data_IF_325294575171
#
_entry.id   IF_325294575171
#
_cell.length_a   1.000
_cell.length_b   1.000
_cell.length_c   1.000
_cell.angle_alpha   90.00
_cell.angle_beta   90.00
_cell.angle_gamma   90.00
#
_symmetry.space_group_name_H-M   'P 1'
#
loop_
_entity.id
_entity.type
_entity.pdbx_description
1 polymer ?
#
# COMPACT_ATOMS: atom_id res chain seq x y z
N UNK A 1 -34.04 -8.61 9.89
CA UNK A 1 -33.11 -7.91 11.61
C UNK A 1 -32.65 -6.42 11.31
N UNK A 2 -33.06 -5.64 12.08
CA UNK A 2 -32.56 -4.03 11.94
C UNK A 2 -31.88 -4.19 13.23
N UNK A 3 -30.47 -4.67 13.11
CA UNK A 3 -29.39 -4.15 14.18
C UNK A 3 -29.20 -3.00 14.17
N UNK A 4 -29.17 -1.73 15.13
CA UNK A 4 -28.62 -0.40 15.00
C UNK A 4 -27.46 -0.59 16.02
N UNK A 5 -26.63 -0.77 15.40
CA UNK A 5 -25.33 -0.29 15.92
C UNK A 5 -25.11 0.90 16.63
N UNK A 6 -24.48 1.14 17.74
CA UNK A 6 -24.23 2.45 18.25
C UNK A 6 -22.77 2.87 17.56
N UNK A 7 -22.90 4.59 18.06
CA UNK A 7 -21.77 5.27 17.03
C UNK A 7 -20.51 4.57 16.94
N UNK A 8 -20.09 4.80 15.78
CA UNK A 8 -18.54 3.85 15.88
C UNK A 8 -17.59 4.55 16.70
N UNK A 9 -16.84 4.05 17.69
CA UNK A 9 -15.97 3.82 18.61
C UNK A 9 -14.75 4.41 17.97
N UNK A 10 -14.21 4.47 16.61
CA UNK A 10 -13.43 5.49 16.12
C UNK A 10 -13.09 6.50 15.29
N UNK A 11 -14.42 7.06 14.75
CA UNK A 11 -15.17 8.10 14.25
C UNK A 11 -16.00 8.66 14.66
N UNK A 12 -16.90 7.90 16.30
CA UNK A 12 -17.93 8.85 16.68
C UNK A 12 -19.28 8.78 15.65
N UNK A 13 -19.40 8.44 14.91
CA UNK A 13 -20.19 8.30 13.59
C UNK A 13 -21.26 7.06 13.77
N UNK A 14 -22.22 7.70 13.20
CA UNK A 14 -24.05 6.47 13.47
C UNK A 14 -23.65 5.79 12.33
N UNK A 15 -23.74 4.42 12.56
CA UNK A 15 -23.88 3.67 11.74
C UNK A 15 -24.84 2.57 11.81
N UNK A 16 -25.47 2.20 10.54
CA UNK A 16 -26.82 1.37 10.94
C UNK A 16 -26.47 0.06 10.30
N UNK A 17 -26.60 -1.29 10.50
CA UNK A 17 -26.49 -2.36 9.86
C UNK A 17 -27.68 -3.04 9.31
N UNK A 18 -28.38 -3.11 8.08
CA UNK A 18 -29.36 -3.44 8.13
C UNK A 18 -29.79 -4.76 7.65
N UNK A 19 -30.02 -5.99 8.08
CA UNK A 19 -29.94 -7.34 7.36
C UNK A 19 -31.44 -7.76 7.21
N UNK A 20 -31.77 -7.67 5.38
CA UNK A 20 -33.33 -7.91 5.06
C UNK A 20 -33.07 -9.46 4.98
N UNK A 21 -33.68 -10.34 5.44
CA UNK A 21 -33.87 -11.79 4.87
C UNK A 21 -35.45 -12.13 4.71
N UNK A 22 -35.35 -12.44 3.09
CA UNK A 22 -36.81 -12.41 2.35
C UNK A 22 -36.92 -13.76 2.02
N UNK A 23 -36.76 -14.80 2.75
CA UNK A 23 -36.89 -16.43 2.08
C UNK A 23 -38.37 -16.88 2.18
N UNK A 24 -39.07 -16.18 2.05
CA UNK A 24 -40.67 -16.44 2.48
C UNK A 24 -41.17 -15.59 1.08
N UNK A 25 -40.94 -14.50 0.56
CA UNK A 25 -40.86 -13.53 -0.35
C UNK A 25 -41.29 -14.70 -2.04
N UNK A 26 -42.49 -14.93 -2.24
CA UNK A 26 -42.55 -16.26 -3.72
C UNK A 26 -43.49 -15.20 -5.14
N UNK A 27 -42.54 -13.25 -5.04
CA UNK A 27 -42.86 -12.69 -6.30
C UNK A 27 -41.81 -12.38 -6.80
N UNK A 28 -41.47 -11.52 -7.72
CA UNK A 28 -40.58 -11.25 -8.48
C UNK A 28 -39.97 -9.94 -8.72
N UNK A 29 -40.59 -9.63 -7.20
CA UNK A 29 -40.18 -8.21 -6.43
C UNK A 29 -39.64 -7.76 -5.65
N UNK A 30 -38.71 -8.54 -5.64
CA UNK A 30 -37.26 -8.09 -3.74
C UNK A 30 -36.77 -6.76 -3.88
N UNK A 31 -37.93 -5.87 -3.48
CA UNK A 31 -36.97 -4.56 -3.46
C UNK A 31 -36.98 -4.18 -1.06
N UNK A 32 -36.47 -3.71 -1.04
CA UNK A 32 -35.97 -3.20 -0.22
C UNK A 32 -36.29 -1.68 0.08
N UNK A 33 -37.32 -0.79 0.30
CA UNK A 33 -37.43 0.76 0.67
C UNK A 33 -36.81 1.08 1.81
N UNK A 34 -35.88 2.19 1.35
CA UNK A 34 -35.26 2.81 2.90
C UNK A 34 -35.42 4.15 2.58
N UNK A 35 -35.75 4.71 3.77
CA UNK A 35 -36.19 6.35 4.05
C UNK A 35 -34.95 6.75 5.26
N UNK A 36 -34.38 7.59 4.46
CA UNK A 36 -33.02 8.24 5.37
C UNK A 36 -33.87 9.89 5.75
N UNK A 37 -33.91 10.45 6.55
CA UNK A 37 -34.71 11.45 6.96
C UNK A 37 -33.38 12.33 7.87
N UNK A 38 -32.89 13.35 7.49
CA UNK A 38 -32.04 14.17 8.09
C UNK A 38 -31.87 15.55 7.83
N UNK A 39 -31.01 16.69 8.03
CA UNK A 39 -30.89 18.09 8.18
C UNK A 39 -29.54 18.41 8.15
N UNK A 40 -28.96 18.85 6.69
CA UNK A 40 -27.78 19.33 6.29
C UNK A 40 -26.94 17.95 6.50
N UNK A 41 -27.14 17.16 6.09
CA UNK A 41 -26.44 15.42 6.51
C UNK A 41 -26.20 14.77 4.91
N UNK A 42 -24.95 13.93 4.83
CA UNK A 42 -24.94 12.92 4.02
C UNK A 42 -25.17 11.76 4.31
N UNK A 43 -25.21 10.73 4.12
CA UNK A 43 -24.75 9.21 4.21
C UNK A 43 -24.04 8.68 3.03
N UNK A 44 -23.70 7.54 3.46
CA UNK A 44 -22.67 6.73 2.52
C UNK A 44 -23.90 5.49 2.60
N UNK A 45 -23.94 4.57 1.84
CA UNK A 45 -24.61 3.18 1.98
C UNK A 45 -23.77 2.54 0.83
N UNK A 46 -23.59 1.33 1.49
CA UNK A 46 -22.82 0.00 0.63
C UNK A 46 -23.85 -1.20 0.74
N UNK A 47 -24.09 -2.06 -0.68
CA UNK A 47 -24.55 -3.37 -0.21
C UNK A 47 -23.64 -4.48 -0.63
N UNK A 48 -24.02 -5.96 -0.27
CA UNK A 48 -23.03 -6.91 -0.85
C UNK A 48 -23.27 -7.49 -1.91
N UNK A 49 -24.99 -7.32 -2.16
CA UNK A 49 -25.75 -7.50 -3.16
C UNK A 49 -26.87 -6.97 -3.33
N UNK A 50 -27.29 -6.22 -4.69
CA UNK A 50 -28.09 -5.44 -4.90
C UNK A 50 -27.59 -3.98 -5.10
N UNK A 51 -28.82 -3.49 -5.86
CA UNK A 51 -27.96 -2.06 -6.49
C UNK A 51 -29.26 -0.97 -5.60
N UNK A 52 -28.89 0.38 -5.17
CA UNK A 52 -29.47 1.61 -4.42
C UNK A 52 -30.11 1.99 -6.05
N UNK A 53 -30.86 2.47 -6.34
CA UNK A 53 -31.59 3.52 -6.88
C UNK A 53 -32.37 4.26 -6.32
N UNK A 54 -32.58 5.46 -6.79
CA UNK A 54 -33.36 6.66 -6.50
C UNK A 54 -34.45 6.61 -7.52
N UNK A 55 -35.83 6.84 -6.38
CA UNK A 55 -36.82 6.32 -6.57
C UNK A 55 -37.30 8.38 -6.78
N UNK A 56 -36.73 8.85 -6.78
CA UNK A 56 -37.47 10.53 -7.36
C UNK A 56 -37.99 11.08 -6.69
N UNK A 57 -36.97 11.22 -4.92
CA UNK A 57 -37.60 11.94 -4.10
C UNK A 57 -37.47 13.55 -3.56
N UNK A 58 -38.00 14.37 -2.59
CA UNK A 58 -37.22 15.71 -2.73
C UNK A 58 -35.99 16.53 -2.56
N UNK A 59 -35.24 15.00 -2.10
CA UNK A 59 -33.87 15.40 -1.54
C UNK A 59 -32.92 14.66 -3.04
N UNK A 60 -31.56 15.01 -3.21
CA UNK A 60 -31.23 14.58 -4.26
C UNK A 60 -30.34 13.75 -3.48
N UNK A 61 -30.57 12.24 -4.03
CA UNK A 61 -30.04 10.43 -3.95
C UNK A 61 -29.64 10.70 -4.80
N UNK A 62 -28.31 9.95 -5.13
CA UNK A 62 -27.54 9.39 -5.98
C UNK A 62 -27.73 8.07 -6.23
N UNK A 63 -28.03 7.46 -7.74
CA UNK A 63 -27.87 6.26 -7.82
C UNK A 63 -26.79 5.36 -7.49
N UNK A 64 -26.71 4.20 -7.04
CA UNK A 64 -25.63 3.09 -6.60
C UNK A 64 -25.10 2.84 -7.86
N UNK A 65 -23.47 3.29 -7.15
CA UNK A 65 -22.54 2.97 -8.59
C UNK A 65 -21.45 1.90 -8.13
N UNK A 66 -20.12 1.43 -8.46
CA UNK A 66 -19.29 0.20 -7.95
C UNK A 66 -18.00 1.35 -8.03
N UNK A 67 -18.06 2.64 -7.44
CA UNK A 67 -16.88 3.04 -7.74
C UNK A 67 -16.20 3.45 -6.66
N UNK A 68 -16.82 3.54 -5.36
CA UNK A 68 -16.45 3.18 -4.07
C UNK A 68 -17.13 1.87 -3.12
N UNK A 69 -16.00 0.64 -3.50
CA UNK A 69 -16.59 -1.00 -3.12
C UNK A 69 -15.95 -1.49 -2.21
N UNK A 70 -14.69 -1.03 -1.93
CA UNK A 70 -14.28 -1.54 -0.27
C UNK A 70 -14.51 -0.60 0.91
N UNK A 71 -15.11 -1.62 1.73
CA UNK A 71 -15.82 -0.86 3.00
C UNK A 71 -15.70 -1.86 4.35
N UNK A 72 -14.51 -2.90 4.35
CA UNK A 72 -14.47 -3.80 5.25
C UNK A 72 -13.19 -3.29 6.09
N UNK A 73 -13.11 -3.75 7.24
CA UNK A 73 -12.08 -3.05 8.37
C UNK A 73 -11.04 -3.36 8.04
N UNK A 74 -10.70 -4.68 7.45
CA UNK A 74 -9.48 -5.59 7.01
C UNK A 74 -8.52 -4.75 5.63
N UNK A 75 -9.62 -4.06 4.88
CA UNK A 75 -9.23 -3.22 3.78
C UNK A 75 -8.84 -1.64 4.10
N UNK A 76 -9.71 -1.22 4.67
CA UNK A 76 -9.44 0.23 5.47
C UNK A 76 -8.79 0.84 6.42
N UNK A 77 -7.60 -0.20 6.63
CA UNK A 77 -6.97 0.29 8.01
C UNK A 77 -5.47 0.99 8.00
N UNK A 78 -5.35 2.54 8.30
CA UNK A 78 -4.66 3.57 8.11
C UNK A 78 -3.03 2.41 8.00
N UNK A 79 -2.96 1.47 8.63
CA UNK A 79 -1.59 0.97 9.23
C UNK A 79 -1.33 -0.55 8.49
N UNK A 80 -2.94 -1.18 7.53
CA UNK A 80 -2.81 -2.22 6.50
C UNK A 80 -2.19 -2.04 5.41
N UNK A 81 -1.57 -3.08 4.87
CA UNK A 81 -1.35 -3.06 3.27
C UNK A 81 -2.55 -3.44 2.74
N UNK A 82 -3.22 -2.65 2.02
CA UNK A 82 -4.45 -2.89 1.44
C UNK A 82 -3.97 -3.56 -0.42
N UNK A 83 -4.31 -4.79 -0.68
CA UNK A 83 -3.90 -5.27 -1.69
C UNK A 83 -5.07 -5.59 -3.09
N UNK A 84 -4.71 -5.11 -4.30
CA UNK A 84 -5.95 -5.33 -4.92
C UNK A 84 -5.42 -6.25 -5.78
N UNK A 85 -6.41 -6.64 -7.12
CA UNK A 85 -5.65 -7.78 -7.89
C UNK A 85 -5.97 -7.46 -9.56
N UNK A 86 -4.54 -7.65 -9.70
CA UNK A 86 -5.03 -7.64 -11.49
C UNK A 86 -4.87 -9.26 -12.41
N UNK A 87 -5.08 -9.00 -13.62
CA UNK A 87 -5.22 -10.43 -14.23
C UNK A 87 -3.61 -10.88 -14.72
N UNK A 88 -3.01 -11.44 -13.85
CA UNK A 88 -1.59 -11.95 -14.74
C UNK A 88 -1.96 -13.03 -15.86
N UNK A 89 -2.98 -14.44 -15.31
CA UNK A 89 -3.53 -15.14 -16.31
C UNK A 89 -5.35 -14.91 -16.74
N UNK A 90 -5.23 -15.91 -17.78
CA UNK A 90 -6.54 -15.71 -18.44
C UNK A 90 -7.10 -17.28 -18.67
N UNK A 91 -6.34 -17.62 -18.82
CA UNK A 91 -6.35 -19.79 -18.87
C UNK A 91 -5.50 -20.56 -18.28
N UNK A 92 -5.83 -21.16 -17.99
CA UNK A 92 -5.24 -22.26 -17.60
C UNK A 92 -5.48 -23.92 -17.92
N UNK A 93 -4.47 -24.84 -17.87
CA UNK A 93 -4.83 -26.44 -18.48
C UNK A 93 -5.00 -26.76 -17.01
N UNK A 94 -6.33 -27.86 -17.14
CA UNK A 94 -6.90 -28.42 -16.20
C UNK A 94 -5.86 -29.77 -15.88
N UNK A 95 -6.07 -30.65 -15.03
CA UNK A 95 -5.44 -31.85 -14.70
C UNK A 95 -5.51 -32.83 -15.76
N UNK A 96 -6.37 -33.17 -16.16
CA UNK A 96 -6.95 -33.97 -17.75
C UNK A 96 -6.22 -33.28 -18.87
N UNK A 97 -5.86 -32.13 -19.27
CA UNK A 97 -4.97 -31.46 -20.10
C UNK A 97 -6.47 -30.45 -20.72
N UNK A 98 -7.60 -30.17 -19.97
CA UNK A 98 -8.43 -29.61 -21.27
C UNK A 98 -7.89 -27.94 -21.20
N UNK A 99 -8.05 -27.10 -21.79
CA UNK A 99 -7.97 -25.66 -21.69
C UNK A 99 -9.67 -24.90 -21.06
N UNK A 100 -8.98 -24.42 -20.20
CA UNK A 100 -10.05 -23.52 -19.76
C UNK A 100 -9.58 -21.60 -19.99
N UNK A 101 -10.29 -21.47 -20.82
CA UNK A 101 -10.20 -19.91 -20.74
C UNK A 101 -11.37 -19.24 -19.34
N UNK A 102 -10.64 -18.23 -18.74
CA UNK A 102 -11.48 -17.64 -17.51
C UNK A 102 -12.14 -16.37 -18.47
N UNK A 103 -13.57 -16.25 -18.88
CA UNK A 103 -13.83 -15.17 -19.63
C UNK A 103 -14.02 -14.02 -18.41
N UNK A 104 -13.62 -13.78 -17.62
CA UNK A 104 -14.17 -13.08 -16.65
C UNK A 104 -13.35 -12.24 -16.38
N UNK A 105 -13.62 -10.79 -17.41
CA UNK A 105 -13.11 -9.54 -17.64
C UNK A 105 -11.76 -8.74 -17.12
N UNK A 106 -10.83 -9.06 -17.93
CA UNK A 106 -9.93 -8.38 -17.82
C UNK A 106 -9.05 -8.38 -18.76
N UNK A 107 -8.15 -7.96 -19.61
CA UNK A 107 -6.78 -7.94 -20.66
C UNK A 107 -5.93 -8.62 -19.45
N UNK A 108 -4.73 -9.51 -20.19
CA UNK A 108 -3.66 -9.19 -19.39
C UNK A 108 -3.48 -8.01 -18.66
N UNK A 109 -2.52 -7.94 -17.85
CA UNK A 109 -2.01 -6.97 -16.82
C UNK A 109 -3.42 -5.97 -16.50
N UNK A 110 -4.66 -6.02 -16.87
CA UNK A 110 -5.49 -5.27 -16.33
C UNK A 110 -6.41 -5.23 -15.22
N UNK A 111 -6.34 -4.36 -14.25
CA UNK A 111 -7.63 -4.95 -12.80
C UNK A 111 -8.46 -5.70 -13.11
N UNK A 112 -8.27 -6.69 -12.03
CA UNK A 112 -9.22 -7.28 -12.41
C UNK A 112 -10.66 -6.86 -12.09
N UNK A 113 -11.77 -7.47 -12.48
CA UNK A 113 -12.69 -6.74 -12.19
C UNK A 113 -13.60 -6.85 -10.79
N UNK A 114 -13.07 -8.07 -10.36
CA UNK A 114 -13.71 -8.37 -9.09
C UNK A 114 -12.63 -7.57 -7.75
N UNK A 115 -11.55 -6.66 -8.51
CA UNK A 115 -11.05 -5.80 -7.27
C UNK A 115 -12.05 -4.86 -6.72
N UNK A 116 -12.10 -5.01 -5.39
CA UNK A 116 -12.54 -3.83 -5.04
C UNK A 116 -11.93 -1.97 -4.85
N UNK A 117 -12.75 -1.41 -5.20
CA UNK A 117 -11.94 -0.12 -5.31
C UNK A 117 -12.01 1.02 -4.43
N UNK A 118 -11.17 1.90 -4.34
CA UNK A 118 -11.51 3.03 -3.11
C UNK A 118 -12.53 4.25 -3.66
N UNK A 119 -12.28 5.45 -3.09
CA UNK A 119 -11.46 5.54 -1.87
C UNK A 119 -12.67 4.88 -0.82
N UNK A 120 -11.73 5.27 0.60
CA UNK A 120 -12.48 4.52 1.82
C UNK A 120 -13.52 5.80 1.99
N UNK A 121 -14.73 5.51 2.66
CA UNK A 121 -15.76 6.11 3.22
C UNK A 121 -15.31 7.61 4.16
N UNK A 122 -14.02 7.47 4.33
CA UNK A 122 -13.20 8.89 4.54
C UNK A 122 -12.42 9.69 3.29
N UNK A 123 -12.35 9.24 2.61
CA UNK A 123 -11.27 9.24 1.29
C UNK A 123 -10.55 8.96 0.92
N UNK A 124 -9.76 8.07 1.64
CA UNK A 124 -8.33 8.22 1.28
C UNK A 124 -8.15 6.78 0.24
N UNK A 125 -6.79 7.05 -0.04
CA UNK A 125 -6.70 6.55 -1.56
C UNK A 125 -6.45 4.95 -0.81
N UNK A 126 -7.01 3.57 -1.66
CA UNK A 126 -6.91 2.24 -1.68
C UNK A 126 -7.20 1.69 -2.97
N UNK A 127 -6.69 0.31 -3.26
CA UNK A 127 -5.92 -0.21 -2.17
C UNK A 127 -4.32 0.39 -2.14
N UNK A 128 -3.23 0.21 -1.44
CA UNK A 128 -2.20 0.67 -1.44
C UNK A 128 -1.14 -0.11 -2.58
N UNK A 129 -1.61 -1.17 -2.79
CA UNK A 129 -0.72 -1.58 -3.98
C UNK A 129 -1.43 -2.80 -4.72
N UNK A 130 -1.23 -3.40 -5.99
CA UNK A 130 -1.74 -4.57 -6.65
C UNK A 130 -0.91 -5.52 -7.29
N UNK A 131 -1.63 -6.93 -6.95
CA UNK A 131 -0.66 -7.87 -7.47
C UNK A 131 -1.23 -8.91 -7.92
N UNK A 132 -1.22 -10.09 -8.42
CA UNK A 132 -1.80 -10.95 -9.61
C UNK A 132 -3.14 -11.28 -8.12
N UNK A 133 -3.90 -11.77 -8.81
CA UNK A 133 -5.05 -12.01 -8.26
C UNK A 133 -6.32 -13.27 -9.25
N UNK A 134 -6.05 -13.26 -10.58
CA UNK A 134 -6.87 -13.71 -11.64
C UNK A 134 -5.84 -15.32 -11.88
N UNK A 135 -6.78 -16.29 -11.75
CA UNK A 135 -6.12 -17.47 -12.23
C UNK A 135 -4.81 -18.15 -11.37
N UNK A 136 -4.59 -17.87 -10.60
CA UNK A 136 -3.72 -18.25 -9.44
C UNK A 136 -4.20 -20.05 -8.77
N UNK A 137 -2.83 -20.57 -9.38
CA UNK A 137 -2.54 -21.73 -8.56
C UNK A 137 -2.75 -22.02 -7.46
N UNK A 138 -2.94 -22.40 -6.59
CA UNK A 138 -2.53 -22.69 -5.05
C UNK A 138 -2.80 -24.35 -4.50
N UNK A 139 -2.37 -24.61 -3.43
CA UNK A 139 -2.43 -25.75 -2.68
C UNK A 139 -3.95 -25.71 -2.07
N UNK A 140 -4.52 -27.18 -2.14
CA UNK A 140 -5.55 -27.14 -1.36
C UNK A 140 -5.79 -27.99 -0.30
N UNK A 141 -6.65 -27.63 0.25
CA UNK A 141 -6.98 -28.29 1.68
C UNK A 141 -7.51 -30.16 1.46
N UNK A 142 -6.47 -31.18 1.49
CA UNK A 142 -6.65 -32.42 1.52
C UNK A 142 -8.06 -33.08 2.05
N UNK A 143 -8.69 -32.59 2.80
CA UNK A 143 -10.26 -32.72 3.27
C UNK A 143 -11.17 -32.16 2.57
N UNK A 144 -10.66 -31.13 1.86
CA UNK A 144 -11.82 -30.70 0.72
C UNK A 144 -12.22 -31.74 -0.85
N UNK A 145 -13.33 -32.72 0.19
CA UNK A 145 -13.70 -33.37 -1.38
C UNK A 145 -13.85 -32.93 -2.69
N UNK A 146 -14.15 -31.28 -2.62
CA UNK A 146 -14.39 -30.60 -4.02
C UNK A 146 -13.43 -30.42 -5.21
N UNK A 147 -12.14 -30.92 -4.89
CA UNK A 147 -10.81 -30.56 -5.74
C UNK A 147 -10.68 -32.21 -5.69
N UNK A 148 -10.86 -32.97 -6.98
CA UNK A 148 -10.05 -34.00 -7.31
C UNK A 148 -9.81 -34.16 -8.70
N UNK A 149 -9.30 -35.06 -9.29
CA UNK A 149 -8.18 -35.39 -10.40
C UNK A 149 -9.56 -35.22 -11.76
N UNK A 150 -10.83 -34.97 -11.51
CA UNK A 150 -11.94 -34.33 -12.33
C UNK A 150 -12.56 -33.30 -12.29
N UNK A 151 -12.04 -32.59 -11.02
CA UNK A 151 -12.36 -30.91 -10.74
C UNK A 151 -11.70 -30.21 -11.73
N UNK A 152 -12.58 -29.68 -12.72
CA UNK A 152 -12.00 -28.35 -13.93
C UNK A 152 -10.87 -27.39 -13.41
N UNK A 153 -11.07 -27.03 -11.78
CA UNK A 153 -9.84 -25.91 -11.10
C UNK A 153 -8.65 -26.83 -10.81
N UNK A 154 -8.83 -28.08 -11.14
CA UNK A 154 -7.67 -28.76 -10.05
C UNK A 154 -6.24 -28.76 -11.60
N UNK A 155 -5.14 -28.37 -11.23
CA UNK A 155 -4.16 -27.89 -12.49
C UNK A 155 -3.24 -29.62 -12.20
N UNK A 156 -2.57 -29.45 -11.16
CA UNK A 156 -1.76 -31.06 -10.86
C UNK A 156 -1.62 -31.62 -9.55
N UNK A 157 -1.00 -32.37 -8.69
CA UNK A 157 -1.11 -32.54 -7.65
C UNK A 157 0.44 -33.02 -7.52
N UNK A 158 0.62 -33.23 -6.18
CA UNK A 158 1.75 -34.04 -5.22
C UNK A 158 0.83 -34.98 -4.91
N UNK A 159 1.99 -36.33 -5.15
CA UNK A 159 1.21 -37.78 -4.32
C UNK A 159 2.49 -38.24 -3.39
N UNK A 160 2.49 -38.48 -2.47
CA UNK A 160 2.99 -39.23 -1.41
C UNK A 160 2.75 -40.54 -1.38
N UNK A 161 2.43 -41.44 -1.82
CA UNK A 161 2.04 -42.70 -2.10
C UNK A 161 0.59 -43.32 -1.34
N UNK A 162 0.41 -42.33 -0.42
CA UNK A 162 -1.20 -42.72 0.42
C UNK A 162 -1.81 -41.29 0.16
N UNK A 163 -1.94 -40.40 -0.09
CA UNK A 163 -2.17 -38.77 -0.43
C UNK A 163 -2.04 -37.96 -1.47
N UNK A 164 -3.08 -37.53 -2.48
CA UNK A 164 -2.69 -36.92 -3.69
C UNK A 164 -3.32 -35.29 -2.65
N UNK A 165 -1.89 -34.86 -3.01
CA UNK A 165 -2.37 -32.83 -2.44
C UNK A 165 -2.53 -32.21 -3.84
N UNK A 166 -3.70 -31.90 -3.88
CA UNK A 166 -4.10 -31.31 -4.96
C UNK A 166 -3.73 -29.89 -5.27
N UNK A 167 -3.63 -29.31 -6.35
CA UNK A 167 -3.44 -27.62 -6.40
C UNK A 167 -4.47 -27.08 -7.51
N UNK A 168 -4.78 -26.53 -7.01
CA UNK A 168 -6.02 -25.54 -8.33
C UNK A 168 -6.15 -24.20 -8.17
N UNK A 169 -7.08 -23.81 -9.26
CA UNK A 169 -6.76 -22.48 -9.42
C UNK A 169 -8.13 -21.86 -8.61
N UNK A 170 -7.57 -20.29 -8.01
CA UNK A 170 -8.28 -20.01 -7.61
C UNK A 170 -8.33 -18.39 -7.91
N UNK A 171 -9.16 -17.53 -7.55
CA UNK A 171 -9.38 -15.88 -7.94
C UNK A 171 -9.41 -15.12 -6.97
N UNK A 172 -9.29 -14.24 -6.53
CA UNK A 172 -9.75 -12.72 -6.03
C UNK A 172 -8.47 -11.95 -5.06
N UNK A 173 -8.82 -10.98 -4.70
CA UNK A 173 -7.83 -9.96 -3.97
C UNK A 173 -7.48 -11.12 -2.79
N UNK A 174 -8.05 -11.81 -2.56
CA UNK A 174 -7.87 -12.84 -1.51
C UNK A 174 -6.38 -14.11 -1.89
N UNK A 175 -6.06 -13.69 -3.00
CA UNK A 175 -4.76 -14.62 -3.58
C UNK A 175 -4.21 -13.44 -3.97
N UNK A 176 -3.90 -12.70 -3.97
CA UNK A 176 -3.13 -11.09 -4.17
C UNK A 176 -2.57 -10.54 -2.82
N UNK A 177 -3.68 -10.61 -2.07
CA UNK A 177 -2.85 -10.46 -0.07
C UNK A 177 -1.68 -11.36 0.32
N UNK A 178 -1.88 -12.58 0.15
CA UNK A 178 -1.15 -13.94 0.57
C UNK A 178 0.30 -13.61 -0.58
N UNK A 179 0.20 -13.33 -1.50
CA UNK A 179 1.10 -12.69 -2.55
C UNK A 179 2.31 -11.88 -2.23
N UNK A 180 1.55 -11.24 -2.16
CA UNK A 180 2.61 -9.80 -1.06
C UNK A 180 2.89 -10.09 0.29
N UNK A 181 2.39 -10.68 0.58
CA UNK A 181 3.13 -10.88 2.16
C UNK A 181 4.22 -12.06 2.10
N UNK A 182 3.97 -12.93 1.13
CA UNK A 182 4.95 -13.66 0.39
C UNK A 182 6.60 -12.77 0.66
N UNK A 183 6.34 -11.61 -0.46
CA UNK A 183 6.75 -10.67 -0.66
C UNK A 183 7.77 -10.28 0.30
N UNK A 184 6.53 -9.47 1.44
CA UNK A 184 7.35 -8.87 2.27
C UNK A 184 7.97 -9.97 2.92
N UNK A 185 7.90 -10.94 3.62
CA UNK A 185 8.66 -11.93 4.05
C UNK A 185 10.02 -11.95 3.62
N UNK A 186 10.07 -12.37 2.01
CA UNK A 186 11.64 -12.43 1.44
C UNK A 186 12.75 -10.64 1.64
N UNK A 187 11.43 -9.79 1.61
CA UNK A 187 12.09 -8.38 2.27
C UNK A 187 12.91 -8.53 3.41
N UNK A 188 11.85 -8.96 4.20
CA UNK A 188 12.09 -8.94 5.74
C UNK A 188 13.46 -10.25 6.03
N UNK A 189 13.68 -11.14 5.21
CA UNK A 189 14.82 -12.19 5.02
C UNK A 189 15.75 -11.36 4.73
N UNK A 190 15.93 -10.38 3.48
CA UNK A 190 17.01 -9.84 3.32
C UNK A 190 17.45 -8.27 4.18
N UNK A 191 16.24 -7.75 4.83
CA UNK A 191 16.64 -7.14 6.00
C UNK A 191 15.68 -6.88 7.12
N UNK A 192 15.56 -7.49 8.31
CA UNK A 192 14.91 -8.29 9.60
C UNK A 192 14.76 -6.79 9.96
N UNK A 193 15.62 -5.40 9.93
CA UNK A 193 15.27 -4.04 10.59
C UNK A 193 14.07 -3.22 9.90
N UNK A 194 13.71 -3.61 8.82
CA UNK A 194 12.41 -3.10 8.30
C UNK A 194 11.31 -2.66 8.77
N UNK A 195 11.01 -1.52 9.41
CA UNK A 195 9.79 -1.09 9.62
C UNK A 195 8.76 -1.50 8.65
N UNK A 196 7.29 -1.32 9.31
CA UNK A 196 5.74 -1.81 8.16
C UNK A 196 5.89 -0.38 7.43
N UNK A 197 6.44 0.58 7.89
CA UNK A 197 6.47 2.34 7.42
C UNK A 197 7.85 2.11 5.79
N UNK A 198 8.57 1.20 6.03
CA UNK A 198 9.81 1.76 5.13
C UNK A 198 9.68 0.43 4.64
N UNK A 199 8.87 -0.65 4.65
CA UNK A 199 8.15 -1.93 3.80
C UNK A 199 7.37 -1.02 2.63
N UNK A 200 6.24 -0.20 3.44
CA UNK A 200 5.68 0.52 2.41
C UNK A 200 6.34 1.59 1.94
N UNK A 201 7.19 2.27 1.97
CA UNK A 201 7.55 3.56 1.00
C UNK A 201 8.80 2.65 -0.11
N UNK A 202 9.23 1.87 0.67
CA UNK A 202 10.02 0.94 -0.67
C UNK A 202 8.74 0.19 -1.51
N UNK A 203 7.87 0.07 -1.21
CA UNK A 203 7.09 -1.09 -1.88
C UNK A 203 6.60 0.34 -3.00
N UNK A 204 6.01 1.42 -2.39
CA UNK A 204 5.32 2.25 -2.85
C UNK A 204 6.30 3.09 -4.17
N UNK A 205 7.57 3.25 -3.91
CA UNK A 205 8.92 3.86 -4.55
C UNK A 205 9.21 3.01 -5.80
N UNK A 206 8.84 1.79 -5.48
CA UNK A 206 9.41 0.49 -6.64
C UNK A 206 8.35 0.09 -7.51
N UNK A 207 7.05 0.42 -7.30
CA UNK A 207 5.43 -0.39 -7.64
C UNK A 207 6.08 -0.23 -9.10
N UNK A 208 5.47 -1.24 -10.15
CA UNK A 208 5.29 -0.91 -11.20
C UNK A 208 4.18 -0.19 -11.79
N UNK A 209 4.58 0.34 -12.65
CA UNK A 209 3.74 1.85 -13.54
C UNK A 209 3.74 0.95 -15.00
N UNK A 210 2.42 1.41 -15.42
CA UNK A 210 2.39 0.96 -17.21
C UNK A 210 0.82 1.75 -17.70
N UNK A 211 0.91 1.73 -18.85
CA UNK A 211 -0.56 2.60 -19.60
C UNK A 211 -1.90 1.75 -18.84
N UNK A 212 -1.78 0.74 -18.11
CA UNK A 212 -3.32 0.37 -17.29
C UNK A 212 -3.43 0.62 -16.04
N UNK A 213 -2.17 0.93 -15.04
CA UNK A 213 -2.11 1.87 -13.74
C UNK A 213 -2.52 3.49 -14.29
N UNK A 214 -1.88 4.18 -14.78
CA UNK A 214 -2.32 4.94 -15.38
C UNK A 214 -1.66 6.07 -14.26
N UNK A 215 -1.97 7.20 -14.24
CA UNK A 215 -1.55 7.82 -13.07
C UNK A 215 -1.68 7.71 -11.33
N UNK A 216 -0.58 7.11 -10.35
CA UNK A 216 -0.65 6.43 -9.57
C UNK A 216 -0.20 7.58 -8.26
N UNK A 217 -0.99 8.17 -7.36
CA UNK A 217 -1.65 6.72 -6.55
C UNK A 217 -2.90 7.18 -7.14
N UNK A 218 -3.62 6.25 -7.17
CA UNK A 218 -5.31 5.86 -7.21
C UNK A 218 -6.22 5.41 -6.88
N UNK A 219 -7.19 5.30 -6.80
CA UNK A 219 -8.55 4.35 -6.45
C UNK A 219 -8.29 3.18 -6.74
N UNK A 220 -7.51 2.88 -7.84
CA UNK A 220 -7.77 1.23 -8.29
C UNK A 220 -6.99 0.62 -8.61
N UNK A 221 -5.19 1.04 -8.56
CA UNK A 221 -4.10 0.36 -8.48
C UNK A 221 -2.94 0.70 -7.19
N UNK A 222 -3.65 1.69 -6.70
CA UNK A 222 -3.11 2.32 -5.42
C UNK A 222 -1.74 2.35 -5.90
N UNK A 223 -0.15 2.67 -5.42
CA UNK A 223 0.90 3.01 -6.27
C UNK A 223 1.08 2.20 -7.22
N UNK A 224 0.33 1.21 -7.95
CA UNK A 224 0.83 0.46 -9.03
C UNK A 224 1.15 -1.28 -8.34
N UNK A 225 1.51 -1.75 -9.74
CA UNK A 225 1.59 -3.08 -9.24
C UNK A 225 3.03 -3.58 -8.33
N UNK A 226 2.79 -4.25 -7.66
CA UNK A 226 4.16 -5.06 -6.76
C UNK A 226 5.28 -5.23 -7.63
N UNK A 227 6.42 -4.53 -7.06
CA UNK A 227 8.08 -5.62 -8.28
C UNK A 227 8.43 -5.96 -6.85
N UNK A 228 8.51 -7.18 -6.66
CA UNK A 228 9.14 -8.15 -6.22
C UNK A 228 10.93 -7.90 -5.84
N UNK A 229 10.95 -8.03 -7.04
CA UNK A 229 12.19 -7.78 -7.62
C UNK A 229 13.36 -6.25 -7.53
N UNK A 230 12.91 -5.40 -8.30
CA UNK A 230 13.19 -4.52 -8.04
C UNK A 230 13.48 -3.13 -6.15
N UNK A 231 12.63 -3.73 -5.92
CA UNK A 231 12.26 -3.44 -4.36
C UNK A 231 13.09 -4.12 -3.62
N UNK A 232 13.38 -5.64 -3.59
CA UNK A 232 14.59 -6.09 -2.68
C UNK A 232 16.02 -5.27 -3.25
N UNK A 233 16.06 -5.30 -4.21
CA UNK A 233 17.21 -4.47 -4.91
C UNK A 233 17.30 -3.20 -4.37
N UNK A 234 16.52 -2.05 -4.40
CA UNK A 234 16.29 -1.36 -3.67
C UNK A 234 16.84 -1.41 -1.82
N UNK A 235 16.13 -2.07 -1.22
CA UNK A 235 16.62 -2.66 0.00
C UNK A 235 17.78 -3.06 0.09
N UNK A 236 18.40 -3.90 -0.72
CA UNK A 236 19.52 -4.26 -0.20
C UNK A 236 20.79 -2.91 -0.91
N UNK A 237 20.40 -2.41 -1.66
CA UNK A 237 21.35 -1.01 -1.76
C UNK A 237 21.30 0.05 -0.92
N UNK A 238 20.12 0.01 -0.03
CA UNK A 238 19.76 0.97 1.08
C UNK A 238 20.44 0.27 2.11
N UNK A 239 21.04 -1.08 2.49
CA UNK A 239 21.67 -1.59 3.36
C UNK A 239 23.39 -1.27 3.70
N UNK A 240 23.74 -0.53 2.62
CA UNK A 240 25.45 0.29 2.36
C UNK A 240 25.43 0.75 3.50
N UNK A 241 24.87 1.55 4.21
CA UNK A 241 24.98 2.34 5.48
C UNK A 241 24.16 1.91 6.31
N UNK A 242 24.09 1.73 7.73
CA UNK A 242 23.40 1.85 8.05
C UNK A 242 22.55 3.02 8.74
N UNK A 243 21.86 3.64 7.74
CA UNK A 243 21.06 4.77 8.03
C UNK A 243 19.98 4.18 8.57
N UNK A 244 19.95 4.62 10.02
CA UNK A 244 18.38 4.73 10.83
C UNK A 244 17.62 6.04 10.79
N UNK A 245 16.40 5.40 9.88
CA UNK A 245 15.48 6.54 9.83
C UNK A 245 15.13 7.18 10.61
N UNK A 246 15.66 7.63 11.75
CA UNK A 246 14.51 8.82 12.12
C UNK A 246 14.29 9.85 11.59
N UNK A 247 13.20 10.15 11.56
CA UNK A 247 12.56 11.56 10.63
C UNK A 247 13.04 12.59 11.12
N UNK A 248 13.71 13.17 10.02
CA UNK A 248 13.83 14.50 9.65
C UNK A 248 14.47 15.29 11.27
N UNK A 249 15.55 14.56 11.50
CA UNK A 249 16.48 15.66 13.09
C UNK A 249 17.76 16.36 12.20
N UNK A 250 17.61 16.68 11.21
CA UNK A 250 18.23 17.69 10.77
C UNK A 250 18.36 18.53 9.57
N UNK A 251 18.29 19.75 9.98
CA UNK A 251 17.83 20.50 8.65
C UNK A 251 18.88 21.53 8.09
N UNK A 252 19.08 22.18 6.96
CA UNK A 252 20.40 23.08 6.75
C UNK A 252 20.24 23.76 5.88
N UNK A 253 19.64 25.00 6.34
CA UNK A 253 18.89 26.12 6.17
C UNK A 253 19.68 27.35 6.06
N UNK A 254 19.92 28.80 4.86
CA UNK A 254 19.10 28.65 3.23
C UNK A 254 20.06 27.39 3.06
N UNK A 255 20.04 26.31 1.77
CA UNK A 255 20.58 25.66 0.77
C UNK A 255 20.03 25.42 -0.56
N UNK A 256 20.29 26.33 -1.45
CA UNK A 256 21.72 27.56 -1.33
C UNK A 256 21.82 28.31 -0.69
N UNK A 257 23.17 27.96 0.14
CA UNK A 257 23.48 29.24 0.64
C UNK A 257 24.72 30.45 0.23
N UNK A 258 25.07 31.47 0.98
CA UNK A 258 26.25 32.92 0.51
C UNK A 258 27.17 32.09 1.40
N UNK A 259 27.16 30.73 1.83
CA UNK A 259 28.30 30.48 3.25
C UNK A 259 27.56 30.91 4.34
N UNK A 260 26.60 31.70 4.57
CA UNK A 260 25.94 31.61 5.97
C UNK A 260 24.69 30.63 6.11
N UNK A 261 24.98 29.73 6.92
CA UNK A 261 23.36 29.33 6.94
C UNK A 261 23.48 28.77 8.01
N UNK A 262 22.08 27.65 8.74
CA UNK A 262 21.72 27.34 10.12
C UNK A 262 21.77 25.72 10.20
N UNK A 263 22.45 25.43 10.89
CA UNK A 263 22.11 23.81 11.05
C UNK A 263 21.01 23.42 12.62
N UNK A 264 19.83 23.16 12.10
CA UNK A 264 18.86 22.76 12.95
C UNK A 264 19.29 20.94 13.32
N UNK A 265 19.30 20.88 14.74
CA UNK A 265 19.29 19.44 15.60
C UNK A 265 18.34 19.41 16.32
N UNK A 266 17.35 18.36 15.89
CA UNK A 266 15.79 18.37 17.06
C UNK A 266 16.70 17.08 17.51
N UNK A 267 16.18 16.88 18.62
CA UNK A 267 16.39 15.92 19.56
C UNK A 267 17.54 15.00 19.58
N UNK A 268 18.72 15.45 19.19
CA UNK A 268 19.92 14.88 19.27
C UNK A 268 20.86 15.62 19.79
N UNK A 269 22.25 14.69 20.75
CA UNK A 269 23.28 15.38 20.49
C UNK A 269 24.47 15.32 19.43
N UNK A 270 25.00 16.18 19.10
CA UNK A 270 26.13 16.08 18.11
C UNK A 270 27.14 16.31 18.70
N UNK A 271 28.46 15.30 18.57
CA UNK A 271 29.68 15.43 18.95
C UNK A 271 30.82 16.19 18.52
N UNK A 272 30.49 15.72 16.78
CA UNK A 272 31.67 16.54 15.95
C UNK A 272 30.81 16.88 14.26
N UNK A 273 31.34 18.04 13.65
CA UNK A 273 31.10 18.48 12.58
C UNK A 273 32.19 18.26 11.85
N UNK A 274 32.19 17.84 10.74
CA UNK A 274 33.34 18.01 9.35
C UNK A 274 32.74 18.37 8.31
N UNK A 275 33.49 18.84 7.28
CA UNK A 275 32.72 19.27 5.97
C UNK A 275 34.13 19.27 4.77
N UNK A 276 33.80 18.60 4.10
CA UNK A 276 34.49 17.97 2.72
C UNK A 276 33.63 18.78 1.40
N UNK A 277 34.83 19.24 0.37
CA UNK A 277 34.62 19.56 -0.35
C UNK A 277 34.54 18.53 -1.76
N UNK A 278 33.99 18.64 -3.33
CA UNK A 278 33.94 17.44 -4.00
C UNK A 278 34.91 16.36 -4.56
N UNK A 279 36.51 17.02 -4.14
CA UNK A 279 37.51 16.02 -3.86
C UNK A 279 38.23 15.02 -2.54
N UNK A 280 37.10 15.77 -1.36
CA UNK A 280 37.15 14.64 -0.50
C UNK A 280 38.08 15.31 0.38
N UNK A 281 38.50 16.49 0.34
CA UNK A 281 39.74 17.61 1.15
C UNK A 281 38.59 18.13 2.25
N UNK A 282 38.67 17.88 3.66
CA UNK A 282 38.34 18.34 4.84
C UNK A 282 38.71 19.63 4.50
N UNK A 283 37.44 20.77 4.67
CA UNK A 283 37.61 21.98 4.28
C UNK A 283 37.55 22.41 5.90
N UNK A 284 36.63 22.61 6.67
CA UNK A 284 35.86 22.55 8.09
C UNK A 284 36.14 21.32 9.47
N UNK A 285 36.67 21.68 10.50
CA UNK A 285 36.20 20.83 11.50
C UNK A 285 36.28 21.60 12.76
N UNK A 286 34.94 20.91 13.65
CA UNK A 286 34.76 21.21 14.62
C UNK A 286 34.36 19.82 16.03
N UNK A 287 35.02 19.76 16.78
CA UNK A 287 34.46 18.85 17.93
C UNK A 287 33.35 19.92 18.54
N UNK A 288 32.52 19.73 18.49
CA UNK A 288 30.90 20.54 18.92
C UNK A 288 29.99 19.57 20.75
N UNK A 289 30.12 19.79 21.67
CA UNK A 289 28.94 19.31 22.05
C UNK A 289 27.91 20.43 22.15
N UNK A 290 26.69 19.54 21.00
CA UNK A 290 25.48 20.40 20.92
C UNK A 290 24.19 19.81 21.79
N UNK A 291 23.65 20.98 22.53
CA UNK A 291 22.52 20.14 22.46
C UNK A 291 21.30 21.39 22.80
N UNK A 292 21.24 22.46 21.76
CA UNK A 292 20.87 23.18 21.33
C UNK A 292 19.75 23.12 20.46
N UNK A 293 18.55 23.55 20.06
CA UNK A 293 17.96 23.55 18.32
C UNK A 293 18.48 23.96 17.13
N UNK A 294 19.47 24.95 17.19
CA UNK A 294 19.96 25.16 16.24
C UNK A 294 21.38 25.97 16.51
N UNK A 295 22.42 25.78 15.30
CA UNK A 295 23.26 26.10 15.35
C UNK A 295 24.32 26.65 14.42
N UNK A 296 24.26 28.36 14.21
CA UNK A 296 24.33 29.03 13.11
C UNK A 296 25.90 28.95 12.68
N UNK A 297 26.25 29.13 10.96
CA UNK A 297 27.48 28.48 10.93
C UNK A 297 28.15 29.86 9.53
N UNK A 298 29.20 30.39 9.64
CA UNK A 298 29.65 31.18 8.67
C UNK A 298 31.42 30.85 7.91
N UNK A 299 30.57 29.96 6.90
CA UNK A 299 31.69 29.74 5.69
C UNK A 299 31.44 30.47 4.61
N UNK A 300 31.58 31.74 5.25
CA UNK A 300 31.58 33.12 3.93
C UNK A 300 32.66 33.24 3.11
N UNK A 301 34.21 32.42 3.81
CA UNK A 301 35.35 32.17 3.06
C UNK A 301 36.03 31.00 2.39
N UNK A 302 34.53 29.86 2.26
CA UNK A 302 34.56 29.04 1.53
C UNK A 302 34.32 29.69 -0.12
N UNK A 303 34.47 28.89 -1.65
CA UNK A 303 34.72 29.14 -2.57
C UNK A 303 33.03 29.19 -3.39
N UNK A 304 32.58 29.75 -4.10
CA UNK A 304 31.02 28.72 -4.73
C UNK A 304 31.57 27.16 -5.45
N UNK A 305 30.49 26.57 -4.82
CA UNK A 305 30.78 24.78 -4.87
C UNK A 305 30.11 23.89 -4.59
N UNK A 306 29.77 22.50 -4.26
CA UNK A 306 29.38 21.95 -3.43
C UNK A 306 30.30 21.31 -2.31
N UNK A 307 29.36 20.81 -1.38
CA UNK A 307 30.25 21.01 0.00
C UNK A 307 29.25 19.53 0.53
N UNK A 308 30.20 18.66 1.77
CA UNK A 308 29.46 17.75 2.21
C UNK A 308 29.83 17.92 3.48
N UNK A 309 28.75 18.07 4.55
CA UNK A 309 28.63 18.22 5.69
C UNK A 309 28.97 16.60 6.61
N UNK A 310 29.33 16.46 7.20
CA UNK A 310 29.53 15.15 8.01
C UNK A 310 29.27 15.70 9.24
N UNK A 311 28.21 15.16 10.14
CA UNK A 311 27.47 15.07 11.68
C UNK A 311 28.07 14.05 12.22
N UNK A 312 28.70 13.57 13.63
CA UNK A 312 28.83 12.42 14.01
C UNK A 312 28.21 12.48 15.62
N UNK A 313 28.03 11.72 16.42
CA UNK A 313 27.68 11.75 17.39
C UNK A 313 28.34 9.79 17.87
N UNK A 314 28.57 9.46 19.33
CA UNK A 314 28.64 8.47 19.58
C UNK A 314 28.18 7.11 19.31
N UNK A 315 26.74 7.37 19.01
CA UNK A 315 26.07 6.18 18.13
C UNK A 315 25.74 6.48 16.80
N UNK A 316 25.73 7.88 15.67
CA UNK A 316 25.58 7.92 14.85
C UNK A 316 26.66 8.61 13.95
N UNK A 317 26.01 8.69 12.49
CA UNK A 317 26.81 9.40 11.43
C UNK A 317 25.97 10.30 10.36
N UNK A 318 26.07 11.15 10.07
CA UNK A 318 24.82 11.53 9.01
C UNK A 318 25.95 12.66 7.97
N UNK A 319 25.76 12.43 6.75
CA UNK A 319 25.98 13.45 5.88
C UNK A 319 24.65 14.18 5.21
N UNK A 320 25.45 15.90 4.94
CA UNK A 320 24.58 16.18 3.69
C UNK A 320 25.00 16.72 3.14
N UNK A 321 24.34 17.53 2.01
CA UNK A 321 24.86 18.36 1.02
C UNK A 321 24.41 20.32 1.09
N UNK A 322 25.54 20.70 0.63
CA UNK A 322 25.57 22.14 0.79
C UNK A 322 26.20 22.58 -0.25
N UNK A 323 24.76 23.37 -0.70
CA UNK A 323 25.70 24.19 -1.70
C UNK A 323 25.90 25.55 -1.30
N UNK A 324 26.70 26.04 -1.20
CA UNK A 324 27.66 27.55 -1.09
C UNK A 324 27.59 28.34 -2.69
N UNK A 325 26.49 29.43 -2.84
CA UNK A 325 26.34 30.30 -4.10
C UNK A 325 26.68 31.71 -3.83
N UNK A 326 27.53 32.56 -3.66
CA UNK A 326 27.88 33.83 -3.76
C UNK A 326 27.28 34.32 -5.14
N UNK A 327 26.66 35.04 -4.68
CA UNK A 327 25.68 36.27 -5.88
C UNK A 327 26.34 37.47 -5.83
#
# INVERSE_FOLDING_TARGET
EIGVEHANSNNNKPHVLIYVNSTAQDDDYHYVLLEVVGTNTSFDAWCNSGLFTDLGGASPLIDGNTNSTMGEIGGTGNSMISVGAFTSKNNYFDFQGNNHDIPFYANLDEIAPFSSLGPTADGRKKPDITAPGNVIVSSVNSFDGNYHGNSPEVVTNVNDGNIFWWFATMQGTSMSSPMVAGIIALWLEANPNLTPDEIKDFMQDNAITDSYTGGVPNNTWGYGKIDAYETIKAIENSTGIEDHTVLNSFLIYPNPSNGRFTIDVTDQTITDLQIFDISGKMVYHEQIVYSGDSKKMDLSYLKNGVYFLKLSNSKYIRQSKLLINKH
#
